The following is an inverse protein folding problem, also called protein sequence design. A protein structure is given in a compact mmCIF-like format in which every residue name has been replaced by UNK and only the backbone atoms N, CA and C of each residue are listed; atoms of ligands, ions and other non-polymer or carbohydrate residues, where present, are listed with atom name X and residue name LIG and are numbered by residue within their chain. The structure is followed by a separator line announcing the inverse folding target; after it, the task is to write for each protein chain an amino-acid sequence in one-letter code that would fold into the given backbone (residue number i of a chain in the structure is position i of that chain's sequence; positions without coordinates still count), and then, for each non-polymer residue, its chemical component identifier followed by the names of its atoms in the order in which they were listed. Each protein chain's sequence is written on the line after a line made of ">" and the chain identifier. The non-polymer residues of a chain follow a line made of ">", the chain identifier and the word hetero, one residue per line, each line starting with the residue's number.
data_IF_987792106255
#
_entry.id   IF_987792106255
#
_cell.length_a   1.000
_cell.length_b   1.000
_cell.length_c   1.000
_cell.angle_alpha   90.00
_cell.angle_beta   90.00
_cell.angle_gamma   90.00
#
_symmetry.space_group_name_H-M   'P 1'
#
loop_
_entity.id
_entity.type
_entity.pdbx_description
1 polymer ?
#
# COMPACT_ATOMS: atom_id res chain seq x y z
N UNK A 1 4.13 13.26 2.88
CA UNK A 1 5.13 12.75 1.76
C UNK A 1 5.17 11.27 1.19
N UNK A 2 4.68 10.78 2.41
CA UNK A 2 4.82 9.10 2.10
C UNK A 2 3.37 8.67 1.11
N UNK A 3 2.81 8.73 0.93
CA UNK A 3 1.91 8.75 0.20
C UNK A 3 1.75 8.68 -0.97
N UNK A 4 3.13 9.28 -1.74
CA UNK A 4 3.27 8.89 -3.31
C UNK A 4 4.51 7.68 -3.49
N UNK A 5 5.61 7.29 -2.34
CA UNK A 5 6.00 6.37 -2.24
C UNK A 5 5.20 4.98 -2.00
N UNK A 6 4.13 5.14 -1.47
CA UNK A 6 3.24 3.80 -1.14
C UNK A 6 2.56 3.24 -2.53
N UNK A 7 2.09 4.46 -3.18
CA UNK A 7 1.25 4.11 -4.09
C UNK A 7 2.27 3.67 -4.87
N UNK A 8 3.81 4.03 -5.89
CA UNK A 8 4.62 3.89 -6.71
C UNK A 8 5.22 2.11 -6.04
N UNK A 9 5.23 1.83 -4.58
CA UNK A 9 5.44 0.56 -4.55
C UNK A 9 4.39 0.03 -5.02
N UNK A 10 3.05 -0.47 -4.47
CA UNK A 10 1.91 -0.91 -4.88
C UNK A 10 2.15 -1.28 -5.89
N UNK A 11 1.94 -0.09 -6.87
CA UNK A 11 1.78 -0.12 -8.47
C UNK A 11 3.13 -1.32 -8.76
N UNK A 12 4.92 -1.05 -8.50
CA UNK A 12 5.51 -1.69 -8.62
C UNK A 12 5.58 -3.36 -8.38
N UNK A 13 5.11 -3.46 -6.97
CA UNK A 13 4.69 -5.06 -6.25
C UNK A 13 3.90 -5.68 -7.36
N UNK A 14 2.44 -4.92 -7.52
CA UNK A 14 1.56 -5.55 -8.36
C UNK A 14 2.15 -6.02 -10.21
N UNK A 15 3.23 -5.23 -10.39
CA UNK A 15 3.17 -5.16 -11.54
C UNK A 15 4.59 -6.29 -12.19
N UNK A 16 5.07 -7.19 -10.71
CA UNK A 16 6.39 -7.90 -10.34
C UNK A 16 5.59 -9.51 -10.63
N UNK A 17 4.54 -9.25 -11.13
CA UNK A 17 3.86 -10.34 -10.85
C UNK A 17 2.84 -10.61 -12.65
N UNK A 18 2.69 -9.52 -12.95
CA UNK A 18 2.29 -9.55 -14.56
C UNK A 18 3.16 -9.63 -15.72
N UNK A 19 2.61 -10.11 -16.10
CA UNK A 19 2.97 -10.00 -17.74
C UNK A 19 2.81 -8.81 -18.96
N UNK A 20 2.00 -7.76 -18.09
CA UNK A 20 1.02 -6.99 -18.88
C UNK A 20 1.45 -5.71 -19.79
N UNK A 21 1.12 -5.47 -20.92
CA UNK A 21 1.89 -4.55 -21.85
C UNK A 21 1.71 -3.29 -21.06
N UNK A 22 2.78 -2.48 -21.02
CA UNK A 22 3.05 -1.15 -20.47
C UNK A 22 2.71 -0.33 -22.08
N UNK A 23 1.66 0.43 -21.68
CA UNK A 23 1.58 1.30 -23.02
C UNK A 23 2.15 2.51 -22.76
N UNK A 24 2.75 3.20 -23.56
CA UNK A 24 3.63 5.04 -23.43
C UNK A 24 2.99 5.69 -24.17
N UNK A 25 2.39 6.75 -23.93
CA UNK A 25 1.89 7.65 -24.56
C UNK A 25 2.71 9.17 -23.91
N UNK A 26 2.50 10.16 -24.77
CA UNK A 26 3.29 10.94 -24.69
C UNK A 26 2.29 12.32 -24.36
N UNK A 27 2.36 12.83 -22.92
CA UNK A 27 1.21 13.65 -22.13
C UNK A 27 1.45 14.68 -21.93
N UNK A 28 0.48 16.21 -21.61
CA UNK A 28 0.98 17.06 -21.28
C UNK A 28 0.58 17.52 -19.83
N UNK A 29 1.69 17.79 -18.79
CA UNK A 29 1.49 18.14 -17.77
C UNK A 29 1.11 18.70 -17.30
N UNK A 30 -0.31 18.75 -16.48
CA UNK A 30 -1.01 20.05 -15.86
C UNK A 30 -0.94 21.11 -15.45
N UNK A 31 0.92 21.21 -14.72
CA UNK A 31 1.47 21.85 -14.56
C UNK A 31 2.23 23.12 -15.42
N UNK A 32 2.41 22.06 -16.35
CA UNK A 32 3.41 22.69 -17.53
C UNK A 32 2.77 21.88 -18.73
N UNK A 33 1.48 22.62 -19.86
CA UNK A 33 1.03 21.95 -20.56
C UNK A 33 2.02 22.14 -22.02
N UNK A 34 2.91 22.86 -22.00
CA UNK A 34 3.86 22.86 -23.17
C UNK A 34 4.95 21.52 -22.84
N UNK A 35 5.43 20.94 -21.52
CA UNK A 35 6.35 20.03 -21.82
C UNK A 35 5.04 18.54 -21.56
N UNK A 36 5.69 17.79 -22.56
CA UNK A 36 5.16 16.86 -22.80
C UNK A 36 6.56 15.45 -22.34
N UNK A 37 5.67 14.81 -21.43
CA UNK A 37 5.94 13.61 -21.02
C UNK A 37 5.56 11.86 -21.42
N UNK A 38 6.68 11.06 -21.43
CA UNK A 38 6.10 10.03 -21.61
C UNK A 38 5.74 9.08 -20.24
N UNK A 39 4.35 9.01 -20.26
CA UNK A 39 3.85 8.47 -19.57
C UNK A 39 3.63 6.88 -19.40
N UNK A 40 3.18 6.17 -18.72
CA UNK A 40 3.31 4.89 -18.38
C UNK A 40 1.73 4.66 -18.10
N UNK A 41 0.99 3.99 -18.85
CA UNK A 41 -0.28 3.25 -18.60
C UNK A 41 -0.39 1.94 -18.27
N UNK A 42 -0.53 1.13 -17.12
CA UNK A 42 -0.81 0.07 -16.47
C UNK A 42 -2.52 0.04 -15.74
N UNK A 43 -2.78 -1.12 -15.50
CA UNK A 43 -3.65 -1.68 -14.70
C UNK A 43 -3.33 -1.17 -13.45
N UNK A 44 -2.42 -1.26 -12.95
CA UNK A 44 -1.45 -1.31 -12.05
C UNK A 44 -1.39 0.14 -11.42
N UNK A 45 -0.54 0.77 -11.89
CA UNK A 45 -0.92 1.73 -12.39
C UNK A 45 -1.45 3.17 -12.31
N UNK A 46 -3.02 2.25 -12.51
CA UNK A 46 -4.24 3.87 -12.68
C UNK A 46 -4.90 3.19 -11.38
N UNK A 47 -4.93 1.77 -10.90
CA UNK A 47 -5.31 1.41 -9.47
C UNK A 47 -4.63 1.87 -8.56
N UNK A 48 -3.39 2.11 -8.35
CA UNK A 48 -2.67 3.16 -7.63
C UNK A 48 -2.98 4.34 -7.52
N UNK A 49 -3.35 4.94 -8.71
CA UNK A 49 -3.07 6.33 -8.19
C UNK A 49 -4.57 6.52 -7.99
N UNK A 50 -5.76 5.35 -8.18
CA UNK A 50 -6.81 6.00 -7.57
C UNK A 50 -7.04 5.40 -6.06
N UNK A 51 -5.91 4.53 -5.46
CA UNK A 51 -5.67 4.14 -4.31
C UNK A 51 -5.80 5.76 -3.54
N UNK A 52 -4.33 6.81 -4.45
CA UNK A 52 -4.13 7.31 -4.11
C UNK A 52 -5.13 8.45 -3.84
N UNK A 53 -6.27 8.57 -4.71
CA UNK A 53 -7.04 9.61 -4.65
C UNK A 53 -8.33 9.43 -3.42
N UNK A 54 -8.43 8.17 -3.51
CA UNK A 54 -9.44 7.56 -2.12
C UNK A 54 -8.37 7.92 -0.40
N UNK A 55 -7.46 7.83 -0.68
CA UNK A 55 -6.60 8.07 0.89
C UNK A 55 -6.54 9.13 0.66
N UNK A 56 -5.97 10.10 0.31
CA UNK A 56 -6.35 11.89 -0.41
C UNK A 56 -7.21 12.33 0.08
N UNK A 57 -8.72 11.93 -0.13
CA UNK A 57 -10.28 11.84 0.17
C UNK A 57 -10.03 12.24 1.39
N UNK A 58 -9.93 10.43 1.77
CA UNK A 58 -10.46 10.71 3.40
C UNK A 58 -9.43 11.74 4.61
N UNK A 59 -8.50 11.91 3.87
CA UNK A 59 -7.11 12.68 4.55
C UNK A 59 -7.98 14.22 4.56
N UNK A 60 -8.71 14.90 3.30
CA UNK A 60 -9.45 16.08 3.47
C UNK A 60 -10.68 16.06 4.23
N UNK A 61 -10.89 14.90 4.57
CA UNK A 61 -12.33 14.86 5.43
C UNK A 61 -11.94 14.63 6.90
N UNK A 62 -10.79 13.82 7.31
CA UNK A 62 -10.71 14.82 8.32
C UNK A 62 -9.87 15.82 8.95
N UNK A 63 -9.43 16.44 8.02
CA UNK A 63 -8.83 18.04 8.05
C UNK A 63 -10.25 18.62 8.08
N UNK A 64 -10.93 18.27 7.27
CA UNK A 64 -12.47 19.39 7.95
C UNK A 64 -12.55 18.91 8.97
N UNK A 65 -12.96 17.88 9.62
CA UNK A 65 -14.13 17.64 11.05
C UNK A 65 -12.67 17.93 12.28
N UNK A 66 -11.39 17.77 12.14
CA UNK A 66 -10.90 18.16 13.00
C UNK A 66 -10.08 19.76 13.12
N UNK A 67 -9.54 20.12 12.09
CA UNK A 67 -9.64 21.75 12.41
C UNK A 67 -10.47 22.41 11.43
N UNK A 68 -11.71 21.79 10.82
CA UNK A 68 -12.42 23.45 9.39
C UNK A 68 -11.83 23.98 8.82
N UNK A 69 -10.10 22.95 8.35
CA UNK A 69 -9.57 23.58 7.13
C UNK A 69 -10.34 24.28 6.07
N UNK A 70 -10.25 25.19 5.61
CA UNK A 70 -10.64 25.97 4.24
C UNK A 70 -10.57 25.63 3.25
N UNK A 71 -8.74 25.39 3.10
CA UNK A 71 -8.52 24.61 2.05
C UNK A 71 -8.62 23.28 1.79
N UNK A 72 -9.42 22.56 2.81
CA UNK A 72 -9.98 21.12 2.45
C UNK A 72 -10.80 20.82 1.63
N UNK A 73 -12.30 21.74 2.46
CA UNK A 73 -13.60 22.30 2.00
C UNK A 73 -13.37 22.89 0.33
N UNK A 74 -12.84 23.48 -0.19
CA UNK A 74 -12.58 23.48 -0.99
C UNK A 74 -11.98 22.36 -1.99
N UNK A 75 -10.97 21.60 -1.81
CA UNK A 75 -10.50 20.53 -2.44
C UNK A 75 -11.37 19.71 -2.18
N UNK A 76 -11.87 19.18 -1.03
CA UNK A 76 -13.26 18.39 -1.07
C UNK A 76 -14.59 18.25 -2.23
N UNK A 77 -14.74 19.87 -2.57
CA UNK A 77 -15.79 20.26 -3.51
C UNK A 77 -15.38 19.75 -4.80
N UNK A 78 -13.70 19.97 -5.17
CA UNK A 78 -13.13 19.99 -6.67
C UNK A 78 -13.02 18.53 -6.58
N UNK A 79 -12.64 17.82 -5.94
CA UNK A 79 -12.22 16.50 -6.22
C UNK A 79 -13.60 15.64 -6.25
N UNK A 80 -14.76 16.25 -5.67
CA UNK A 80 -16.09 14.72 -5.31
C UNK A 80 -16.48 14.51 -6.59
N UNK A 81 -16.02 15.09 -7.85
CA UNK A 81 -16.93 14.26 -9.12
C UNK A 81 -15.65 13.37 -9.33
N UNK A 82 -14.44 13.47 -9.20
CA UNK A 82 -13.89 12.32 -9.71
C UNK A 82 -13.36 11.46 -8.47
N UNK A 83 -14.16 11.70 -6.92
CA UNK A 83 -13.86 10.36 -6.05
C UNK A 83 -15.33 9.41 -6.78
N UNK A 84 -16.25 9.77 -6.55
CA UNK A 84 -17.83 9.50 -6.70
C UNK A 84 -17.49 8.77 -7.60
N UNK A 85 -16.76 8.76 -8.77
CA UNK A 85 -16.26 7.94 -10.48
C UNK A 85 -15.48 6.68 -9.60
N UNK A 86 -14.30 6.94 -8.38
CA UNK A 86 -13.66 6.17 -7.97
C UNK A 86 -14.10 5.55 -7.35
N UNK A 87 -15.30 5.73 -6.38
CA UNK A 87 -15.59 4.86 -5.42
C UNK A 87 -16.91 4.14 -6.02
N UNK A 88 -17.60 4.55 -6.94
CA UNK A 88 -18.44 3.59 -7.55
C UNK A 88 -18.01 2.01 -8.46
N UNK A 89 -16.40 2.41 -8.67
CA UNK A 89 -15.89 1.50 -9.34
C UNK A 89 -14.98 0.23 -8.09
N UNK A 90 -14.78 1.02 -7.13
CA UNK A 90 -14.09 0.35 -5.90
C UNK A 90 -14.57 0.51 -4.23
N UNK A 91 -16.44 0.22 -4.59
CA UNK A 91 -16.92 0.53 -3.14
C UNK A 91 -16.63 -0.08 -2.04
N UNK A 92 -16.56 -1.58 -2.41
CA UNK A 92 -15.55 -2.25 -1.07
C UNK A 92 -14.22 -1.94 -0.54
N UNK A 93 -13.30 -1.47 -1.24
CA UNK A 93 -12.47 -0.97 -0.66
C UNK A 93 -12.54 0.30 -0.16
N UNK A 94 -13.04 0.67 -0.49
CA UNK A 94 -13.95 2.47 -0.08
C UNK A 94 -14.12 2.06 1.32
N UNK A 95 -15.61 1.22 1.46
CA UNK A 95 -16.14 0.89 2.80
C UNK A 95 -14.87 0.58 3.55
N UNK A 96 -13.89 -0.22 2.94
CA UNK A 96 -12.99 -1.31 4.03
C UNK A 96 -12.14 0.35 4.55
N UNK A 97 -11.79 1.28 3.57
CA UNK A 97 -11.02 2.22 4.23
C UNK A 97 -11.41 2.84 5.46
N UNK A 98 -12.56 3.62 4.78
CA UNK A 98 -13.64 3.97 5.94
C UNK A 98 -13.48 3.61 7.33
N UNK A 99 -13.76 2.00 7.18
CA UNK A 99 -13.91 2.08 8.02
C UNK A 99 -12.68 1.57 9.09
N UNK A 100 -11.61 1.07 8.76
CA UNK A 100 -10.21 0.97 9.57
C UNK A 100 -10.03 2.36 9.41
N UNK A 101 -9.67 3.44 9.30
CA UNK A 101 -9.68 4.98 9.38
C UNK A 101 -10.81 5.53 10.28
N UNK A 102 -11.93 5.30 10.71
CA UNK A 102 -12.56 5.34 11.83
C UNK A 102 -12.43 4.66 12.42
N UNK A 103 -12.17 3.45 12.70
CA UNK A 103 -11.56 3.13 14.20
C UNK A 103 -10.27 3.28 14.84
N UNK A 104 -9.52 3.85 13.55
CA UNK A 104 -8.17 4.13 14.15
C UNK A 104 -8.14 5.48 14.52
N UNK A 105 -8.84 6.31 14.10
CA UNK A 105 -9.43 7.70 14.52
C UNK A 105 -10.25 7.37 16.42
N UNK A 106 -10.78 6.58 16.62
CA UNK A 106 -11.73 6.59 17.62
C UNK A 106 -10.32 5.98 18.38
N UNK A 107 -9.68 5.05 18.22
CA UNK A 107 -8.47 4.46 18.81
C UNK A 107 -7.24 6.01 19.61
N UNK A 108 -7.30 6.75 18.43
CA UNK A 108 -6.29 7.92 18.95
C UNK A 108 -7.07 8.98 19.54
N UNK A 109 -8.40 9.10 19.43
CA UNK A 109 -8.95 10.26 20.26
C UNK A 109 -8.79 9.52 21.88
N UNK A 110 -8.88 8.24 22.12
CA UNK A 110 -9.39 7.69 23.31
C UNK A 110 -7.89 7.20 23.77
N UNK A 111 -6.99 8.16 23.55
CA UNK A 111 -5.51 8.15 23.84
C UNK A 111 -4.95 6.31 24.08
N UNK A 112 -5.55 6.07 23.15
CA UNK A 112 -4.86 4.33 23.17
C UNK A 112 -3.56 4.01 23.53
N UNK A 113 -3.10 3.08 24.42
CA UNK A 113 -1.72 2.59 24.84
C UNK A 113 -1.62 1.13 24.28
N UNK A 114 -2.83 1.15 23.40
CA UNK A 114 -2.47 -0.24 22.73
C UNK A 114 -1.07 0.14 21.60
N UNK A 115 -0.66 -0.15 21.16
CA UNK A 115 0.11 0.06 20.01
C UNK A 115 0.15 -0.99 18.86
N UNK A 116 -0.24 -2.19 19.75
CA UNK A 116 -0.53 -3.60 18.32
C UNK A 116 -2.70 -2.85 18.00
N UNK A 117 -3.17 -2.62 18.60
CA UNK A 117 -4.97 -2.14 18.18
C UNK A 117 -4.67 -0.59 17.09
N UNK A 118 -3.24 0.16 17.44
CA UNK A 118 -3.87 1.52 16.96
C UNK A 118 -2.57 1.00 15.17
N UNK A 119 -1.85 -0.39 15.30
CA UNK A 119 -0.97 -0.01 13.99
C UNK A 119 -1.72 -1.07 13.30
N UNK A 120 -2.70 -1.99 14.07
CA UNK A 120 -3.43 -3.00 13.42
C UNK A 120 -4.42 -2.74 12.62
N UNK A 121 -5.08 -1.46 12.23
CA UNK A 121 -5.84 -0.84 11.58
C UNK A 121 -5.60 -0.05 10.85
N UNK A 122 -4.33 0.68 10.40
CA UNK A 122 -4.04 0.85 9.55
C UNK A 122 -3.19 -0.35 8.94
N UNK A 123 -2.65 -1.07 9.34
CA UNK A 123 -1.89 -2.22 8.53
C UNK A 123 -3.40 -3.34 7.78
N UNK A 124 -4.53 -3.33 8.66
CA UNK A 124 -5.02 -3.79 7.76
C UNK A 124 -6.08 -3.09 7.10
N UNK A 125 -6.25 -2.10 6.70
CA UNK A 125 -6.32 -0.90 5.60
C UNK A 125 -5.13 -0.89 4.59
N UNK A 126 -3.87 -1.13 4.42
CA UNK A 126 -2.95 -1.68 3.52
C UNK A 126 -2.95 -3.04 3.06
N UNK A 127 -3.32 -3.63 4.18
CA UNK A 127 -3.39 -5.67 3.53
C UNK A 127 -4.29 -5.38 2.65
N UNK A 128 -5.73 -4.53 2.76
CA UNK A 128 -6.66 -4.80 1.42
C UNK A 128 -6.89 -4.07 0.26
N UNK A 129 -5.95 -2.70 0.64
CA UNK A 129 -5.56 -2.06 -0.82
C UNK A 129 -4.82 -3.20 -1.82
N UNK A 130 -3.83 -4.12 -0.79
CA UNK A 130 -2.71 -5.16 -1.71
C UNK A 130 -3.62 -5.97 -1.79
N UNK A 131 -4.19 -6.84 -0.85
CA UNK A 131 -5.54 -7.69 -1.75
C UNK A 131 -6.31 -7.38 -2.67
N UNK A 132 -6.72 -6.36 -2.37
CA UNK A 132 -7.81 -6.09 -3.50
C UNK A 132 -7.03 -5.37 -5.41
N UNK A 133 -5.85 -4.67 -5.17
CA UNK A 133 -5.22 -4.97 -6.68
C UNK A 133 -4.59 -6.28 -7.11
N UNK A 134 -4.16 -7.02 -6.14
CA UNK A 134 -4.19 -8.63 -6.97
C UNK A 134 -5.30 -8.93 -7.34
N UNK A 135 -6.58 -9.10 -6.76
CA UNK A 135 -8.26 -9.49 -6.88
C UNK A 135 -8.38 -8.40 -8.15
N UNK A 136 -7.92 -7.47 -8.71
CA UNK A 136 -8.08 -6.74 -9.88
C UNK A 136 -7.36 -7.16 -11.32
N UNK A 137 -6.14 -7.84 -11.06
CA UNK A 137 -5.20 -8.28 -11.96
C UNK A 137 -5.89 -9.81 -12.70
N UNK A 138 -6.04 -9.60 -13.78
CA UNK A 138 -6.06 -10.44 -15.09
C UNK A 138 -4.70 -11.57 -14.93
N UNK A 139 -4.34 -12.33 -14.07
CA UNK A 139 -3.79 -13.99 -14.16
C UNK A 139 -3.73 -14.52 -15.48
N UNK A 140 -4.87 -14.12 -16.00
CA UNK A 140 -5.04 -15.15 -17.83
C UNK A 140 -4.84 -14.35 -18.87
N UNK A 141 -3.52 -15.04 -19.28
CA UNK A 141 -3.65 -14.85 -21.01
C UNK A 141 -4.74 -15.26 -21.70
N UNK A 142 -5.60 -15.30 -21.43
CA UNK A 142 -7.12 -15.76 -22.01
C UNK A 142 -6.84 -15.30 -23.89
N UNK A 143 -5.87 -14.50 -23.99
CA UNK A 143 -5.83 -15.04 -25.64
C UNK A 143 -4.32 -15.74 -25.74
N UNK A 144 -3.40 -16.05 -25.17
CA UNK A 144 -2.41 -17.30 -25.60
C UNK A 144 -3.19 -18.36 -25.70
N UNK A 145 -4.20 -18.51 -24.27
CA UNK A 145 -4.90 -19.79 -24.53
C UNK A 145 -5.60 -19.89 -25.68
N UNK A 146 -6.39 -19.09 -26.24
CA UNK A 146 -7.17 -18.76 -27.52
C UNK A 146 -6.23 -18.88 -28.33
N UNK A 147 -5.39 -18.52 -29.02
CA UNK A 147 -4.43 -18.89 -30.50
C UNK A 147 -3.61 -20.28 -30.31
N UNK A 148 -3.39 -20.90 -28.81
CA UNK A 148 -2.97 -22.06 -29.12
C UNK A 148 -3.93 -22.98 -30.03
N UNK A 149 -5.32 -23.01 -29.35
CA UNK A 149 -6.27 -24.06 -29.98
C UNK A 149 -7.05 -23.80 -31.36
N UNK A 150 -6.54 -23.14 -32.10
CA UNK A 150 -6.49 -22.40 -33.73
C UNK A 150 -5.89 -23.31 -34.93
N UNK A 151 -4.97 -24.51 -34.59
CA UNK A 151 -4.73 -25.92 -35.32
C UNK A 151 -5.68 -26.90 -35.77
N UNK A 152 -6.63 -26.43 -36.73
CA UNK A 152 -7.28 -27.34 -37.50
C UNK A 152 -7.39 -28.97 -36.99
N UNK A 153 -8.13 -29.40 -36.66
CA UNK A 153 -9.00 -30.50 -36.80
C UNK A 153 -9.75 -31.19 -35.87
N UNK A 154 -10.88 -30.74 -35.61
CA UNK A 154 -11.83 -31.41 -34.37
C UNK A 154 -12.32 -32.30 -34.69
N UNK A 155 -12.10 -33.44 -34.05
CA UNK A 155 -12.47 -35.18 -33.91
C UNK A 155 -13.47 -34.58 -32.60
N UNK A 156 -14.34 -35.65 -32.16
CA UNK A 156 -15.61 -34.73 -31.46
C UNK A 156 -15.01 -35.82 -29.63
N UNK A 157 -13.67 -36.35 -30.11
CA UNK A 157 -13.12 -36.89 -28.87
C UNK A 157 -11.90 -35.74 -28.24
N UNK A 158 -11.62 -34.78 -29.42
CA UNK A 158 -10.89 -33.65 -28.94
C UNK A 158 -11.19 -32.86 -28.30
N UNK A 159 -12.44 -32.24 -28.38
CA UNK A 159 -13.22 -31.71 -27.97
C UNK A 159 -13.37 -32.14 -26.32
N UNK A 160 -14.01 -33.22 -26.01
CA UNK A 160 -13.96 -33.88 -24.21
C UNK A 160 -12.64 -33.67 -23.89
N UNK A 161 -11.47 -33.79 -24.56
CA UNK A 161 -10.09 -33.57 -23.33
C UNK A 161 -9.20 -31.81 -23.78
N UNK A 162 -9.98 -31.40 -24.39
CA UNK A 162 -10.01 -29.85 -24.70
C UNK A 162 -10.77 -29.12 -23.27
N UNK A 163 -12.12 -29.49 -23.29
CA UNK A 163 -12.58 -29.35 -21.82
C UNK A 163 -12.42 -29.30 -20.46
N UNK A 164 -11.72 -30.95 -20.63
CA UNK A 164 -11.19 -31.37 -19.50
C UNK A 164 -9.72 -30.86 -19.01
N UNK A 165 -9.03 -30.41 -19.90
CA UNK A 165 -7.67 -29.50 -19.71
C UNK A 165 -7.92 -28.25 -19.36
N UNK A 166 -9.14 -27.72 -19.91
CA UNK A 166 -9.19 -25.95 -19.89
C UNK A 166 -9.77 -26.26 -18.33
N UNK A 167 -10.89 -26.88 -17.73
CA UNK A 167 -10.79 -26.86 -16.64
C UNK A 167 -9.66 -27.05 -15.58
N UNK A 168 -9.03 -28.03 -15.83
CA UNK A 168 -7.95 -27.74 -15.21
C UNK A 168 -7.06 -26.85 -14.97
N UNK A 169 -6.70 -26.23 -16.04
CA UNK A 169 -6.24 -25.09 -16.13
C UNK A 169 -6.78 -23.74 -15.27
N UNK A 170 -8.09 -23.79 -15.25
CA UNK A 170 -8.89 -22.76 -14.61
C UNK A 170 -8.64 -22.98 -13.11
N UNK A 171 -8.80 -23.97 -13.01
CA UNK A 171 -8.51 -24.98 -11.48
C UNK A 171 -7.02 -24.14 -10.96
N UNK A 172 -6.38 -24.36 -11.11
CA UNK A 172 -4.85 -24.24 -11.42
C UNK A 172 -5.26 -22.50 -11.36
N UNK A 173 -5.17 -21.88 -11.92
CA UNK A 173 -5.13 -20.06 -12.03
C UNK A 173 -6.28 -19.37 -10.75
N UNK A 174 -7.07 -20.09 -10.58
CA UNK A 174 -7.85 -20.01 -9.31
C UNK A 174 -6.97 -19.91 -8.15
N UNK A 175 -6.27 -21.31 -7.86
CA UNK A 175 -5.60 -21.68 -6.80
C UNK A 175 -4.35 -20.58 -6.31
N UNK A 176 -3.47 -20.38 -7.73
CA UNK A 176 -2.42 -19.46 -7.76
C UNK A 176 -3.20 -18.42 -7.55
N UNK A 177 -4.17 -17.48 -8.02
CA UNK A 177 -4.51 -16.36 -7.87
C UNK A 177 -4.99 -16.18 -6.30
N UNK A 178 -5.68 -17.40 -5.06
CA UNK A 178 -5.97 -17.52 -4.12
C UNK A 178 -4.77 -17.18 -3.31
N UNK A 179 -3.84 -17.94 -3.92
CA UNK A 179 -2.04 -17.93 -3.18
C UNK A 179 -1.80 -16.33 -3.29
N UNK A 180 -1.85 -16.48 -3.92
CA UNK A 180 -1.36 -14.24 -4.36
C UNK A 180 -1.90 -13.72 -3.51
N UNK A 181 -3.58 -14.00 -3.50
CA UNK A 181 -4.20 -12.50 -2.52
C UNK A 181 -3.78 -12.81 -0.97
N UNK A 182 -2.79 -14.10 -0.41
CA UNK A 182 -2.82 -14.14 0.58
C UNK A 182 -1.23 -13.66 0.91
N UNK A 183 -0.78 -13.90 0.09
CA UNK A 183 0.80 -13.34 -0.26
C UNK A 183 0.77 -11.48 0.09
N UNK A 184 -0.14 -11.20 -1.19
CA UNK A 184 -0.12 -9.79 -1.19
C UNK A 184 -1.05 -8.66 0.06
N UNK A 185 -1.36 -9.76 0.89
CA UNK A 185 -2.38 -9.25 2.04
C UNK A 185 -1.28 -9.27 3.51
N UNK A 186 -0.84 -10.21 3.32
CA UNK A 186 0.85 -9.97 4.54
C UNK A 186 1.67 -9.62 3.86
N UNK A 187 2.04 -9.05 2.58
CA UNK A 187 2.88 -7.80 2.34
C UNK A 187 2.40 -6.29 2.71
N UNK A 188 0.96 -6.23 2.57
CA UNK A 188 0.31 -4.63 2.48
C UNK A 188 0.32 -5.13 4.05
N UNK A 189 -0.22 -5.68 4.87
CA UNK A 189 -0.39 -5.53 6.28
C UNK A 189 1.04 -5.25 7.20
N UNK A 190 1.98 -5.79 6.55
CA UNK A 190 3.49 -5.42 7.21
C UNK A 190 4.00 -4.33 6.92
N UNK A 191 3.62 -3.63 5.33
CA UNK A 191 4.03 -2.44 4.98
C UNK A 191 3.39 -1.56 5.86
N UNK A 192 1.82 -2.13 5.53
CA UNK A 192 1.18 -0.27 6.76
C UNK A 192 1.45 -0.50 8.40
N UNK A 193 2.05 -2.05 9.07
CA UNK A 193 2.50 -1.59 10.31
C UNK A 193 3.70 -1.06 10.69
N UNK A 194 4.61 -1.14 8.92
CA UNK A 194 6.10 -0.64 9.45
C UNK A 194 5.83 0.95 9.33
N UNK A 195 4.58 1.35 8.14
CA UNK A 195 4.87 3.03 7.46
C UNK A 195 4.22 3.21 8.99
N UNK A 196 2.96 2.90 9.95
CA UNK A 196 2.33 3.78 10.86
C UNK A 196 3.18 3.82 11.97
N UNK A 197 4.36 2.67 12.09
CA UNK A 197 5.45 3.02 13.34
C UNK A 197 6.45 3.97 13.07
N UNK A 198 6.85 3.90 11.68
CA UNK A 198 7.83 4.78 11.20
C UNK A 198 7.46 6.27 11.11
N UNK A 199 6.33 6.68 10.85
CA UNK A 199 6.20 7.86 11.10
C UNK A 199 5.52 8.30 12.33
N UNK A 200 5.33 7.40 13.46
CA UNK A 200 5.25 7.47 14.77
C UNK A 200 6.13 7.93 15.75
N UNK A 201 7.64 7.40 14.81
CA UNK A 201 9.13 7.32 15.38
C UNK A 201 9.26 8.98 14.94
N UNK A 202 9.28 9.53 13.67
CA UNK A 202 9.58 10.51 13.24
C UNK A 202 8.56 11.93 13.56
N UNK A 203 7.45 11.46 13.95
CA UNK A 203 6.34 12.84 14.18
C UNK A 203 6.93 13.15 16.60
N UNK A 204 8.03 12.27 16.93
CA UNK A 204 7.92 11.83 18.51
C UNK A 204 7.76 13.66 18.96
N UNK A 205 9.21 14.39 18.43
CA UNK A 205 9.52 15.95 18.54
C UNK A 205 7.81 16.68 18.88
N UNK A 206 7.57 16.74 17.16
CA UNK A 206 6.40 17.16 17.12
C UNK A 206 5.17 17.21 17.71
N UNK A 207 5.22 15.83 18.23
CA UNK A 207 3.73 15.62 18.58
C UNK A 207 4.41 15.41 20.48
N UNK A 208 5.20 15.27 20.81
CA UNK A 208 5.51 16.74 22.44
C UNK A 208 5.43 17.37 22.17
N UNK A 209 5.58 18.29 21.75
CA UNK A 209 5.59 19.93 21.65
C UNK A 209 4.08 20.77 21.53
N UNK A 210 3.42 19.87 20.63
CA UNK A 210 1.59 20.16 20.12
C UNK A 210 0.58 19.48 21.07
N UNK A 211 1.30 18.29 21.50
CA UNK A 211 0.33 17.59 22.56
C UNK A 211 -0.18 16.76 21.59
N UNK A 212 -0.10 16.57 20.28
CA UNK A 212 -1.04 15.25 19.72
C UNK A 212 -1.12 14.03 20.01
N UNK A 213 -1.51 13.27 19.80
CA UNK A 213 -1.55 11.71 19.78
C UNK A 213 -0.30 10.82 18.83
N UNK A 214 0.35 10.38 20.00
CA UNK A 214 1.46 9.36 19.15
C UNK A 214 1.49 8.31 20.04
N UNK A 215 1.12 6.77 19.08
CA UNK A 215 1.68 5.89 19.43
C UNK A 215 2.04 5.39 20.58
N UNK A 216 3.35 5.28 20.28
CA UNK A 216 4.55 5.35 20.70
C UNK A 216 5.31 5.93 22.69
N UNK A 217 4.76 7.33 22.46
CA UNK A 217 4.85 8.21 23.36
C UNK A 217 3.33 7.68 24.36
N UNK A 218 2.42 7.05 23.76
CA UNK A 218 1.40 6.77 25.05
C UNK A 218 1.99 5.36 25.58
N UNK A 219 2.05 4.54 24.40
CA UNK A 219 2.56 3.16 24.99
C UNK A 219 3.64 2.64 25.93
N UNK A 220 4.58 4.02 25.95
CA UNK A 220 6.14 3.94 26.60
C UNK A 220 5.99 4.84 27.38
N UNK A 221 5.22 5.65 28.11
CA UNK A 221 4.99 6.82 28.85
C UNK A 221 6.32 7.76 28.59
N UNK A 222 6.51 8.44 28.12
CA UNK A 222 7.26 9.67 28.21
C UNK A 222 7.09 10.58 29.24
N UNK A 223 8.54 10.49 29.99
CA UNK A 223 8.06 11.46 31.09
C UNK A 223 8.23 12.82 31.15
N UNK A 224 7.81 13.33 31.89
CA UNK A 224 7.54 15.04 31.91
C UNK A 224 8.86 15.40 31.27
N UNK A 225 10.01 15.61 31.93
CA UNK A 225 10.95 16.17 31.82
C UNK A 225 12.48 15.73 30.49
N UNK A 226 11.56 14.55 29.77
CA UNK A 226 12.29 13.22 29.12
C UNK A 226 12.12 14.66 27.62
N UNK A 227 13.06 14.87 27.11
CA UNK A 227 13.11 15.04 25.59
C UNK A 227 12.93 14.21 24.56
N UNK A 228 12.41 14.88 23.83
CA UNK A 228 12.60 13.83 22.23
C UNK A 228 13.54 12.97 22.27
N UNK A 229 14.83 13.65 21.95
CA UNK A 229 15.52 12.28 21.69
C UNK A 229 15.90 11.31 22.67
N UNK A 230 15.84 11.94 23.93
CA UNK A 230 15.90 10.64 24.86
C UNK A 230 15.15 9.71 24.75
N UNK A 231 13.58 9.96 25.05
CA UNK A 231 12.49 9.12 24.27
C UNK A 231 12.78 8.43 23.02
N UNK A 232 13.14 9.04 22.59
CA UNK A 232 13.27 7.77 21.27
C UNK A 232 14.69 6.92 21.31
N UNK A 233 15.68 7.42 22.21
CA UNK A 233 16.67 6.57 22.10
C UNK A 233 16.19 5.38 23.47
N UNK A 234 15.46 5.46 24.53
CA UNK A 234 14.77 4.70 25.13
C UNK A 234 14.11 4.28 24.89
N UNK A 235 13.46 3.87 23.95
CA UNK A 235 11.89 3.13 23.51
C UNK A 235 12.78 2.38 22.00
N UNK A 236 14.09 2.95 21.30
CA UNK A 236 14.38 2.18 19.67
C UNK A 236 14.83 0.87 20.10
N UNK A 237 15.10 -0.06 21.02
CA UNK A 237 15.52 -1.41 21.13
C UNK A 237 14.17 -1.86 20.91
N UNK A 238 13.01 -1.48 21.73
CA UNK A 238 11.73 -2.52 21.11
C UNK A 238 10.71 -2.09 20.04
N UNK A 239 11.10 -0.16 19.11
CA UNK A 239 10.69 -0.51 18.30
C UNK A 239 11.44 -0.82 16.90
N UNK A 240 12.74 -0.72 16.92
CA UNK A 240 13.78 -1.61 15.81
C UNK A 240 12.93 -2.83 15.89
N UNK A 241 13.06 -3.84 16.86
CA UNK A 241 12.59 -5.43 16.80
C UNK A 241 11.03 -5.29 16.26
N UNK A 242 10.03 -4.57 16.38
CA UNK A 242 8.78 -4.33 15.85
C UNK A 242 8.72 -4.67 14.03
N UNK A 243 10.04 -2.81 13.66
CA UNK A 243 10.34 -2.61 12.35
C UNK A 243 10.92 -4.03 11.79
N UNK A 244 11.67 -4.89 12.15
CA UNK A 244 12.61 -5.40 11.51
C UNK A 244 12.17 -7.07 11.46
N UNK A 245 10.64 -7.27 12.53
CA UNK A 245 9.78 -8.03 12.52
C UNK A 245 8.83 -8.11 11.56
N UNK A 246 8.26 -6.86 10.86
CA UNK A 246 8.00 -6.27 9.50
C UNK A 246 8.57 -6.29 8.26
N UNK A 247 9.71 -6.02 7.93
CA UNK A 247 10.53 -6.27 7.23
C UNK A 247 10.67 -7.62 6.46
N UNK A 248 10.82 -8.64 7.65
CA UNK A 248 11.64 -9.71 7.74
C UNK A 248 9.86 -10.44 6.87
N UNK A 249 8.53 -10.32 7.28
CA UNK A 249 7.34 -10.99 7.42
C UNK A 249 6.94 -10.34 5.33
N UNK A 250 7.85 -9.12 5.42
CA UNK A 250 7.26 -8.71 4.20
C UNK A 250 8.59 -9.79 2.98
N UNK A 251 9.84 -9.43 3.01
CA UNK A 251 10.73 -9.98 2.48
C UNK A 251 10.46 -11.64 2.80
N UNK A 252 9.64 -12.66 3.54
CA UNK A 252 9.74 -13.93 3.57
C UNK A 252 8.27 -14.00 2.54
N UNK A 253 7.54 -13.41 2.31
CA UNK A 253 6.08 -12.96 1.89
C UNK A 253 6.62 -12.76 0.04
N UNK A 254 7.81 -11.81 -0.21
CA UNK A 254 7.96 -11.26 -1.59
C UNK A 254 8.83 -12.73 -2.30
N UNK A 255 9.59 -13.55 -1.27
CA UNK A 255 10.23 -14.79 -1.94
C UNK A 255 9.12 -15.91 -1.77
N UNK A 256 8.29 -15.94 -1.74
CA UNK A 256 6.66 -17.41 -2.13
C UNK A 256 6.45 -16.46 -3.85
N UNK A 257 6.84 -15.25 -4.07
CA UNK A 257 6.33 -14.96 -5.37
C UNK A 257 7.31 -15.14 -6.72
N UNK A 258 6.44 -15.68 -7.48
CA UNK A 258 6.94 -16.01 -9.04
C UNK A 258 6.91 -14.65 -9.76
N UNK A 259 8.11 -13.73 -9.59
CA UNK A 259 8.45 -12.35 -10.16
C UNK A 259 8.99 -12.61 -11.26
N UNK A 260 8.05 -11.74 -12.03
CA UNK A 260 8.05 -12.09 -13.50
C UNK A 260 9.13 -10.68 -14.28
N UNK A 261 8.91 -9.89 -13.73
CA UNK A 261 9.82 -8.32 -14.14
C UNK A 261 10.09 -7.78 -13.15
N UNK A 262 11.56 -6.81 -12.75
CA UNK A 262 11.42 -5.50 -12.01
C UNK A 262 12.26 -6.11 -10.53
N UNK A 263 12.50 -7.63 -10.47
CA UNK A 263 13.03 -8.25 -9.61
C UNK A 263 14.08 -7.59 -8.94
N UNK A 264 15.17 -6.90 -9.56
CA UNK A 264 16.02 -6.46 -9.05
C UNK A 264 16.05 -4.82 -8.30
N UNK A 265 14.60 -4.08 -8.73
CA UNK A 265 14.47 -2.71 -8.43
C UNK A 265 13.55 -3.54 -7.01
N UNK A 266 12.58 -4.43 -7.02
CA UNK A 266 12.05 -4.96 -5.70
C UNK A 266 12.87 -5.14 -4.60
N UNK A 267 14.00 -6.23 -5.30
CA UNK A 267 14.92 -6.40 -3.91
C UNK A 267 15.56 -5.23 -3.26
N UNK A 268 15.82 -4.15 -4.12
CA UNK A 268 16.35 -2.97 -4.00
C UNK A 268 15.73 -2.39 -2.65
N UNK A 269 14.47 -2.05 -2.89
CA UNK A 269 13.29 -1.56 -2.23
C UNK A 269 13.17 -2.23 -0.60
N UNK A 270 13.33 -3.54 -1.06
CA UNK A 270 13.06 -4.79 0.39
C UNK A 270 13.67 -4.75 1.15
N UNK A 271 15.40 -4.77 0.67
CA UNK A 271 16.77 -4.94 1.05
C UNK A 271 17.43 -3.97 1.33
N UNK A 272 17.54 -3.06 0.57
CA UNK A 272 18.66 -1.81 1.13
C UNK A 272 17.57 -1.11 1.42
N UNK A 273 16.52 -0.47 0.82
CA UNK A 273 15.36 0.57 1.00
C UNK A 273 15.02 1.23 2.39
N UNK A 274 13.91 0.59 2.08
CA UNK A 274 13.50 -0.07 3.90
C UNK A 274 13.87 -0.25 5.16
N UNK A 275 15.26 -1.19 4.89
CA UNK A 275 16.32 -0.95 6.00
C UNK A 275 16.82 0.49 6.33
N UNK A 276 17.38 0.95 5.24
CA UNK A 276 18.08 2.31 5.20
C UNK A 276 17.46 3.22 5.82
N UNK A 277 15.80 3.61 5.37
CA UNK A 277 14.96 4.20 5.99
C UNK A 277 14.76 3.98 7.63
N UNK A 278 14.40 2.70 7.88
CA UNK A 278 14.68 2.50 9.57
C UNK A 278 15.80 3.07 10.71
N UNK A 279 16.84 2.42 9.69
CA UNK A 279 18.01 3.17 10.21
C UNK A 279 18.22 4.77 10.29
N UNK A 280 18.04 5.43 9.30
CA UNK A 280 18.46 6.33 9.20
C UNK A 280 16.93 7.19 10.50
N UNK A 281 15.92 6.74 10.88
CA UNK A 281 14.94 7.20 11.20
C UNK A 281 15.07 7.18 12.92
N UNK A 282 15.68 5.94 13.03
CA UNK A 282 16.40 5.61 14.53
C UNK A 282 17.30 6.02 14.78
N UNK A 283 18.34 6.41 14.17
CA UNK A 283 19.91 7.07 14.02
C UNK A 283 19.13 8.31 15.31
N UNK A 284 20.41 8.47 15.87
CA UNK A 284 20.65 9.86 16.88
C UNK A 284 20.29 10.86 15.86
N UNK A 285 20.30 11.78 16.00
CA UNK A 285 20.57 13.29 15.31
C UNK A 285 21.76 13.69 16.65
N UNK A 286 23.28 13.07 15.80
CA UNK A 286 24.39 13.40 16.60
C UNK A 286 24.73 14.65 16.12
N UNK A 287 23.82 15.28 15.05
CA UNK A 287 25.21 16.59 14.70
C UNK A 287 23.42 17.71 14.50
N UNK A 288 23.09 18.43 15.36
CA UNK A 288 22.99 19.77 15.06
C UNK A 288 23.52 20.82 16.00
N UNK A 289 24.49 20.90 16.07
CA UNK A 289 25.31 21.71 17.61
C UNK A 289 25.76 22.86 16.01
#
# INVERSE_FOLDING_TARGET
>A
MILSFDAAFLALVLDCICEDVEVLSNEGCIANPFKRKAIVHSKNVDFAADVMLILAWYKLLDDIDDEGRLYAKIATKLFKRKFKRIYENNRVLCDKIDYNLRILRELEKAKSRSLDKTSHYFAELMADIFQTGVENIDLIDTEKVMKEDTCQNENEYDKKEGFYKKEEVDKRQLLQKSHYVEIFREIGYNIGKWVYLIDAVDDIEENLQTGAYNPLIYRFNCEKDESGIDFKKRIKPQVDRILVICLEHIAKAVELLDVKKNKGILNNILYVGLLKKTDEILKEDTQKT
#
